data_IF_064453826873
#
_entry.id   IF_064453826873
#
_cell.length_a   1.000
_cell.length_b   1.000
_cell.length_c   1.000
_cell.angle_alpha   90.00
_cell.angle_beta   90.00
_cell.angle_gamma   90.00
#
_symmetry.space_group_name_H-M   'P 1'
#
loop_
_entity.id
_entity.type
_entity.pdbx_description
1 polymer ?
#
# COMPACT_ATOMS: atom_id res chain seq x y z
N UNK A 1 6.00 8.62 -15.58
CA UNK A 1 4.40 8.22 -14.96
C UNK A 1 4.78 7.61 -13.44
N UNK A 2 5.68 6.59 -13.11
CA UNK A 2 5.61 6.25 -11.93
C UNK A 2 5.82 7.56 -10.78
N UNK A 3 6.73 8.32 -11.20
CA UNK A 3 5.95 9.67 -10.31
C UNK A 3 5.26 10.69 -10.01
N UNK A 4 3.84 10.01 -10.94
CA UNK A 4 2.89 10.44 -10.68
C UNK A 4 1.94 9.84 -9.97
N UNK A 5 2.08 8.50 -9.57
CA UNK A 5 1.37 7.37 -9.13
C UNK A 5 2.00 7.76 -7.84
N UNK A 6 3.44 7.57 -7.16
CA UNK A 6 4.13 7.80 -6.05
C UNK A 6 4.03 9.47 -5.37
N UNK A 7 3.97 10.45 -6.18
CA UNK A 7 3.07 11.64 -5.64
C UNK A 7 1.57 11.79 -5.39
N UNK A 8 0.92 11.05 -6.05
CA UNK A 8 -0.49 10.77 -5.95
C UNK A 8 -0.79 10.09 -4.48
N UNK A 9 0.00 8.73 -4.31
CA UNK A 9 -0.42 7.71 -3.35
C UNK A 9 0.46 8.95 -1.92
N UNK A 10 1.42 9.64 -1.82
CA UNK A 10 2.18 10.49 -0.67
C UNK A 10 1.11 11.27 -0.41
N UNK A 11 0.43 12.08 -1.19
CA UNK A 11 -0.40 13.24 -1.42
C UNK A 11 -1.39 12.53 -0.01
N UNK A 12 -2.32 11.53 -0.43
CA UNK A 12 -3.25 10.78 0.04
C UNK A 12 -2.76 10.20 1.69
N UNK A 13 -1.49 9.92 1.80
CA UNK A 13 -1.16 9.66 3.42
C UNK A 13 -0.70 11.02 4.01
N UNK A 14 -0.23 12.56 3.05
CA UNK A 14 -0.34 12.95 3.75
C UNK A 14 -1.58 13.34 4.40
N UNK A 15 -2.68 13.77 3.26
CA UNK A 15 -3.87 14.29 3.57
C UNK A 15 -4.57 13.28 4.86
N UNK A 16 -4.57 11.74 4.82
CA UNK A 16 -4.84 11.23 5.90
C UNK A 16 -4.14 11.45 7.16
N UNK A 17 -3.16 11.41 7.45
CA UNK A 17 -2.37 11.96 8.21
C UNK A 17 -2.77 13.07 8.99
N UNK A 18 -2.27 14.18 8.16
CA UNK A 18 -2.59 15.97 8.41
C UNK A 18 -4.14 16.29 9.00
N UNK A 19 -4.84 15.68 7.65
CA UNK A 19 -6.40 15.97 7.88
C UNK A 19 -7.25 15.00 8.76
N UNK A 20 -7.10 13.97 8.67
CA UNK A 20 -8.33 12.98 9.16
C UNK A 20 -7.48 12.21 10.68
N UNK A 21 -6.17 12.86 11.04
CA UNK A 21 -5.13 11.84 11.87
C UNK A 21 -5.17 10.05 11.79
N UNK A 22 -5.39 9.92 10.91
CA UNK A 22 -4.65 8.14 10.81
C UNK A 22 -3.50 8.48 10.44
N UNK A 23 -3.13 7.43 11.47
CA UNK A 23 -1.44 7.15 12.21
C UNK A 23 -1.18 5.99 11.39
N UNK A 24 -2.02 5.12 10.46
CA UNK A 24 -1.37 4.15 10.36
C UNK A 24 -2.44 3.46 9.19
N UNK A 25 -1.48 3.31 8.05
CA UNK A 25 -2.38 2.92 6.81
C UNK A 25 -1.91 1.63 6.33
N UNK A 26 -2.70 0.36 5.68
CA UNK A 26 -2.78 -0.44 5.04
C UNK A 26 -2.78 -0.34 3.28
N UNK A 27 -2.13 -1.32 2.91
CA UNK A 27 -2.27 -1.39 1.77
C UNK A 27 -2.16 -3.22 1.01
N UNK A 28 -3.22 -3.57 0.26
CA UNK A 28 -3.42 -4.78 -0.01
C UNK A 28 -2.93 -5.09 -1.55
N UNK A 29 -1.62 -5.65 -1.72
CA UNK A 29 -1.43 -5.36 -3.25
C UNK A 29 -1.46 -7.03 -3.56
N UNK A 30 -1.74 -7.26 -4.85
CA UNK A 30 -1.40 -8.77 -5.19
C UNK A 30 0.34 -9.24 -5.39
N UNK A 31 0.77 -10.31 -5.64
CA UNK A 31 2.09 -10.55 -5.08
C UNK A 31 2.96 -10.16 -6.39
N UNK A 32 2.21 -10.36 -7.58
CA UNK A 32 2.55 -10.26 -9.08
C UNK A 32 2.39 -8.60 -9.57
N UNK A 33 1.64 -7.86 -8.70
CA UNK A 33 1.68 -6.32 -8.47
C UNK A 33 2.92 -5.74 -8.55
N UNK A 34 4.21 -5.61 -9.44
CA UNK A 34 5.32 -4.98 -9.33
C UNK A 34 4.84 -3.90 -9.21
N UNK A 35 4.65 -3.03 -10.32
CA UNK A 35 4.66 -1.86 -10.17
C UNK A 35 3.90 -1.20 -8.78
N UNK A 36 2.62 -1.69 -8.42
CA UNK A 36 2.20 -0.93 -6.92
C UNK A 36 3.13 -1.82 -5.95
N UNK A 37 3.54 -2.27 -5.94
CA UNK A 37 4.83 -2.83 -4.98
C UNK A 37 5.56 -1.86 -5.00
N UNK A 38 6.01 -1.05 -6.07
CA UNK A 38 7.30 -0.33 -5.89
C UNK A 38 6.37 0.97 -5.85
N UNK A 39 5.67 1.43 -5.93
CA UNK A 39 4.80 2.30 -5.51
C UNK A 39 4.74 2.95 -3.90
N UNK A 40 4.61 1.81 -3.53
CA UNK A 40 4.19 1.48 -2.39
C UNK A 40 5.71 1.58 -1.50
N UNK A 41 6.30 1.19 -1.83
CA UNK A 41 7.80 1.22 -1.10
C UNK A 41 8.32 2.29 -1.27
N UNK A 42 8.08 3.23 -2.23
CA UNK A 42 8.87 4.62 -2.65
C UNK A 42 7.94 5.47 -1.67
N UNK A 43 7.05 5.37 -1.19
CA UNK A 43 5.96 6.33 -0.06
C UNK A 43 6.32 5.48 0.95
N UNK A 44 7.18 4.45 1.15
CA UNK A 44 7.69 4.48 2.67
C UNK A 44 6.98 3.01 3.38
N UNK A 45 6.05 2.12 3.01
CA UNK A 45 4.97 1.31 3.13
C UNK A 45 6.07 0.28 3.53
N UNK A 46 6.15 -1.04 4.28
CA UNK A 46 6.87 -1.75 4.19
C UNK A 46 6.32 -2.84 4.00
N UNK A 47 6.43 -4.28 3.14
CA UNK A 47 5.66 -5.28 3.18
C UNK A 47 5.72 -5.80 4.69
N UNK A 48 4.53 -6.61 4.99
CA UNK A 48 4.10 -7.49 5.89
C UNK A 48 3.68 -8.74 5.54
N UNK A 49 2.53 -9.13 6.48
CA UNK A 49 2.20 -10.73 6.34
C UNK A 49 1.43 -10.83 4.86
N UNK A 50 1.46 -12.57 4.01
CA UNK A 50 1.19 -12.74 3.18
C UNK A 50 0.00 -12.85 3.78
N UNK A 51 -1.78 -12.84 2.55
CA UNK A 51 -3.07 -13.12 2.52
C UNK A 51 -3.37 -13.99 1.63
N UNK A 52 -4.10 -15.03 1.18
CA UNK A 52 -4.15 -15.43 0.38
C UNK A 52 -6.11 -15.46 0.18
N UNK A 53 -6.38 -14.69 -0.96
CA UNK A 53 -7.61 -14.33 -0.98
C UNK A 53 -8.46 -15.56 -1.96
N UNK A 54 -9.38 -16.62 -1.89
CA UNK A 54 -9.98 -17.32 -2.78
C UNK A 54 -11.27 -16.83 -3.57
N UNK A 55 -11.01 -16.89 -4.90
CA UNK A 55 -11.89 -16.37 -5.83
C UNK A 55 -12.09 -17.41 -7.23
N UNK A 56 -13.15 -18.08 -7.31
CA UNK A 56 -13.58 -18.71 -8.13
C UNK A 56 -12.40 -20.09 -8.10
N UNK A 57 -12.19 -20.61 -6.91
CA UNK A 57 -11.41 -21.72 -7.03
C UNK A 57 -9.89 -21.51 -7.15
N UNK A 58 -9.94 -20.38 -6.71
CA UNK A 58 -7.88 -19.65 -7.57
C UNK A 58 -8.17 -18.98 -6.40
N UNK A 59 -6.96 -19.33 -5.78
CA UNK A 59 -6.02 -18.43 -4.59
C UNK A 59 -5.51 -17.57 -5.33
N UNK A 60 -5.24 -16.25 -4.86
CA UNK A 60 -4.30 -15.02 -5.39
C UNK A 60 -4.03 -14.29 -3.68
N UNK A 61 -2.70 -14.48 -3.48
CA UNK A 61 -1.61 -14.57 -2.70
C UNK A 61 -1.66 -12.58 -2.78
N UNK A 62 -1.66 -11.68 -1.40
CA UNK A 62 -1.94 -10.62 -1.18
C UNK A 62 -0.55 -10.07 -0.33
N UNK A 63 -0.14 -9.32 -0.37
CA UNK A 63 0.83 -8.91 0.60
C UNK A 63 0.39 -7.51 0.93
N UNK A 64 0.26 -7.62 2.37
CA UNK A 64 -0.13 -6.42 3.21
C UNK A 64 1.10 -5.58 3.11
N UNK A 65 0.92 -4.46 2.54
CA UNK A 65 1.90 -3.46 3.11
C UNK A 65 1.07 -2.40 4.01
N UNK A 66 2.32 -1.51 4.71
CA UNK A 66 1.54 -0.79 5.96
C UNK A 66 2.54 0.44 6.27
N UNK A 67 2.29 1.50 6.84
CA UNK A 67 3.63 2.47 6.77
C UNK A 67 2.67 3.20 8.28
N UNK A 68 3.28 3.77 9.11
CA UNK A 68 2.93 4.59 9.80
C UNK A 68 3.14 5.68 9.69
N UNK A 69 1.65 6.92 9.79
CA UNK A 69 1.87 8.22 9.24
C UNK A 69 2.18 9.28 10.61
N UNK A 70 2.19 10.58 10.14
CA UNK A 70 2.52 11.23 11.20
C UNK A 70 2.93 11.43 13.02
N UNK A 71 4.02 11.48 12.57
CA UNK A 71 5.14 10.95 13.69
C UNK A 71 4.24 12.63 14.27
#
# INVERSE_FOLDING_TARGET
>A
HKGYATEAARSCADYASHILGIKRIYSIIRDNNLPSQGVAKRIGMTPGDTIVKHYRGIDMPHIVFSMTLGE
#
